data_IF_091764052235
#
_entry.id   IF_091764052235
#
_cell.length_a   1.000
_cell.length_b   1.000
_cell.length_c   1.000
_cell.angle_alpha   90.00
_cell.angle_beta   90.00
_cell.angle_gamma   90.00
#
_symmetry.space_group_name_H-M   'P 1'
#
loop_
_entity.id
_entity.type
_entity.pdbx_description
1 polymer ?
#
# COMPACT_ATOMS: atom_id res chain seq x y z
N UNK A 1 -6.61 -21.59 -9.25
CA UNK A 1 -5.41 -21.87 -10.32
C UNK A 1 -4.65 -23.19 -9.80
N UNK A 2 -4.25 -24.56 -10.26
CA UNK A 2 -2.65 -25.05 -9.53
C UNK A 2 -1.67 -23.79 -10.06
N UNK A 3 -0.66 -23.55 -9.22
CA UNK A 3 0.70 -22.43 -9.39
C UNK A 3 1.15 -23.39 -10.23
N UNK A 4 2.32 -22.49 -11.26
CA UNK A 4 2.62 -23.05 -12.36
C UNK A 4 4.21 -22.53 -11.99
N UNK A 5 5.71 -23.22 -11.83
CA UNK A 5 6.50 -23.08 -11.97
C UNK A 5 7.38 -22.53 -12.93
N UNK A 6 8.50 -21.43 -13.26
CA UNK A 6 9.03 -20.80 -14.27
C UNK A 6 10.80 -20.46 -13.71
N UNK A 7 11.17 -20.52 -15.00
CA UNK A 7 12.62 -20.25 -14.72
C UNK A 7 12.71 -18.93 -14.82
N UNK A 8 13.89 -18.44 -13.92
CA UNK A 8 14.55 -17.16 -13.84
C UNK A 8 14.10 -15.95 -14.80
N UNK A 9 14.41 -16.43 -16.14
CA UNK A 9 14.43 -15.72 -16.98
C UNK A 9 12.65 -15.24 -17.86
N UNK A 10 11.71 -16.20 -17.41
CA UNK A 10 10.34 -15.86 -17.51
C UNK A 10 9.75 -14.47 -17.75
N UNK A 11 9.37 -13.74 -18.86
CA UNK A 11 8.42 -12.66 -18.68
C UNK A 11 7.09 -12.61 -19.65
N UNK A 12 7.10 -13.74 -19.75
CA UNK A 12 5.94 -13.51 -20.79
C UNK A 12 4.22 -14.78 -20.37
N UNK A 13 4.65 -15.59 -19.61
CA UNK A 13 3.88 -16.46 -18.48
C UNK A 13 2.75 -17.44 -19.43
N UNK A 14 3.31 -17.74 -20.92
CA UNK A 14 1.90 -18.01 -21.59
C UNK A 14 2.38 -19.72 -22.16
N UNK A 15 3.45 -20.47 -21.51
CA UNK A 15 3.45 -21.43 -21.67
C UNK A 15 3.19 -22.41 -20.50
N UNK A 16 3.63 -24.05 -19.99
CA UNK A 16 3.31 -24.80 -19.07
C UNK A 16 4.51 -24.28 -18.07
N UNK A 17 5.84 -23.89 -18.47
CA UNK A 17 6.89 -23.57 -17.67
C UNK A 17 7.46 -24.66 -17.09
N UNK A 18 7.99 -24.32 -16.60
CA UNK A 18 9.14 -26.29 -15.79
C UNK A 18 7.58 -27.18 -15.26
N UNK A 19 7.04 -26.91 -14.81
CA UNK A 19 5.50 -27.94 -14.99
C UNK A 19 4.41 -26.98 -13.27
N UNK A 20 3.55 -28.16 -13.00
CA UNK A 20 2.60 -27.22 -11.98
C UNK A 20 3.21 -28.18 -10.62
N UNK A 21 2.63 -27.47 -9.94
CA UNK A 21 2.93 -27.51 -8.61
C UNK A 21 1.96 -27.45 -7.89
N UNK A 22 2.07 -29.62 -7.74
CA UNK A 22 0.69 -29.59 -6.40
C UNK A 22 1.04 -29.84 -5.28
N UNK A 23 1.36 -28.33 -4.75
CA UNK A 23 1.49 -27.99 -3.33
C UNK A 23 0.51 -28.80 -2.31
N UNK A 24 0.54 -28.87 -0.81
CA UNK A 24 0.30 -28.93 0.30
C UNK A 24 -0.59 -27.70 0.97
N UNK A 25 0.00 -26.62 0.90
CA UNK A 25 -0.52 -25.45 0.70
C UNK A 25 -0.15 -24.24 0.17
N UNK A 26 -0.62 -23.11 -0.34
CA UNK A 26 -0.52 -22.18 -0.97
C UNK A 26 -1.23 -20.61 -0.52
N UNK A 27 -0.27 -19.68 -0.34
CA UNK A 27 -1.18 -18.87 -0.03
C UNK A 27 -0.17 -17.31 -0.47
N UNK A 28 -1.43 -16.24 -1.05
CA UNK A 28 -0.60 -15.21 -1.78
C UNK A 28 -1.46 -14.20 -0.66
N UNK A 29 -0.80 -13.36 0.13
CA UNK A 29 -0.66 -12.78 0.62
C UNK A 29 -0.74 -10.74 0.54
N UNK A 30 -1.45 -10.06 0.00
CA UNK A 30 -1.14 -8.39 -0.29
C UNK A 30 -2.08 -7.69 0.48
N UNK A 31 -1.22 -6.45 0.89
CA UNK A 31 -1.54 -5.48 1.31
C UNK A 31 -1.16 -4.25 0.33
N UNK A 32 -2.15 -3.32 0.70
CA UNK A 32 -2.47 -1.71 -0.15
C UNK A 32 -0.87 -1.42 -0.09
N UNK A 33 -0.43 -0.43 -1.43
CA UNK A 33 0.83 -0.07 -0.93
C UNK A 33 2.07 -0.71 -0.38
N UNK A 34 1.41 -2.05 0.36
CA UNK A 34 2.81 -2.72 1.14
C UNK A 34 3.17 -4.02 0.12
N UNK A 35 2.81 -4.96 1.24
CA UNK A 35 3.69 -6.43 0.82
C UNK A 35 2.69 -7.18 -0.69
N UNK A 36 3.17 -7.54 -1.27
CA UNK A 36 2.27 -8.79 -2.41
C UNK A 36 3.31 -10.34 -2.46
N UNK A 37 2.80 -11.31 -1.47
CA UNK A 37 4.19 -12.33 -1.34
C UNK A 37 3.11 -13.19 -1.47
N UNK A 38 3.77 -14.46 -1.88
CA UNK A 38 3.74 -16.07 -1.81
C UNK A 38 5.01 -16.78 -0.74
N UNK A 39 3.52 -17.85 -0.21
CA UNK A 39 4.05 -18.58 0.83
C UNK A 39 3.41 -20.07 0.20
N UNK A 40 4.46 -21.24 0.05
CA UNK A 40 3.73 -22.24 -0.30
C UNK A 40 4.63 -23.66 0.59
N UNK A 41 4.08 -24.69 0.78
CA UNK A 41 4.71 -25.31 1.41
C UNK A 41 4.48 -26.47 0.32
N UNK A 42 5.28 -27.32 -0.14
CA UNK A 42 5.58 -28.43 -1.30
C UNK A 42 5.90 -29.81 -0.58
N UNK A 43 5.64 -30.42 -1.03
CA UNK A 43 6.40 -32.13 -0.87
C UNK A 43 7.77 -32.11 -1.30
N UNK A 44 8.66 -32.52 -0.58
CA UNK A 44 10.17 -32.86 -0.93
C UNK A 44 10.36 -33.86 -1.77
N UNK A 45 9.11 -34.50 -2.43
CA UNK A 45 9.65 -35.88 -3.38
C UNK A 45 8.91 -35.35 -4.17
N UNK A 46 8.17 -34.23 -4.34
CA UNK A 46 7.14 -33.78 -5.25
C UNK A 46 7.70 -33.55 -6.58
N UNK A 47 7.21 -33.30 -7.76
CA UNK A 47 7.79 -33.38 -9.37
C UNK A 47 8.87 -32.67 -9.43
N UNK A 48 8.68 -31.46 -9.00
CA UNK A 48 9.87 -30.00 -9.49
C UNK A 48 10.37 -29.69 -8.12
N UNK A 49 10.45 -30.61 -7.10
CA UNK A 49 11.13 -29.76 -6.01
C UNK A 49 12.48 -29.15 -6.13
N UNK A 50 13.17 -30.04 -6.96
CA UNK A 50 14.52 -29.79 -7.40
C UNK A 50 14.89 -28.37 -8.07
N UNK A 51 13.69 -28.29 -8.43
CA UNK A 51 13.81 -27.08 -9.16
C UNK A 51 13.30 -25.45 -8.68
N UNK A 52 12.36 -25.91 -7.31
CA UNK A 52 12.17 -24.87 -6.19
C UNK A 52 14.00 -24.35 -5.54
N UNK A 53 14.40 -23.19 -6.33
CA UNK A 53 15.72 -22.62 -6.14
C UNK A 53 15.02 -20.95 -6.23
N UNK A 54 15.79 -20.67 -5.27
CA UNK A 54 15.99 -19.13 -5.43
C UNK A 54 15.87 -18.20 -6.99
N UNK A 55 14.94 -17.24 -6.83
CA UNK A 55 15.68 -16.74 -8.92
C UNK A 55 14.73 -17.51 -9.87
N UNK A 56 14.07 -18.73 -8.95
CA UNK A 56 12.27 -19.17 -10.15
C UNK A 56 11.37 -18.18 -9.66
N UNK A 57 10.13 -18.63 -10.90
CA UNK A 57 8.88 -17.84 -10.78
C UNK A 57 8.26 -19.05 -10.37
N UNK A 58 7.31 -18.62 -9.60
CA UNK A 58 5.84 -19.51 -9.54
C UNK A 58 4.69 -18.23 -9.91
N UNK A 59 4.43 -19.07 -10.44
CA UNK A 59 3.18 -18.19 -11.34
C UNK A 59 1.71 -18.62 -10.89
N UNK A 60 1.14 -17.75 -9.89
CA UNK A 60 0.33 -18.26 -8.84
C UNK A 60 -1.19 -17.31 -8.80
N UNK A 61 -2.71 -17.74 -8.65
CA UNK A 61 -3.58 -17.09 -8.80
C UNK A 61 -3.45 -16.11 -7.81
N UNK A 62 -4.35 -14.94 -7.34
CA UNK A 62 -4.66 -14.34 -6.50
C UNK A 62 -5.93 -13.26 -5.81
N UNK A 63 -6.45 -14.33 -6.61
CA UNK A 63 -8.18 -14.07 -6.66
C UNK A 63 -8.95 -12.89 -7.46
N UNK A 64 -7.72 -12.06 -8.12
CA UNK A 64 -7.88 -10.72 -9.11
C UNK A 64 -7.29 -11.46 -10.51
N UNK A 65 -6.37 -12.12 -10.85
CA UNK A 65 -6.27 -13.11 -11.82
C UNK A 65 -4.28 -13.47 -11.51
N UNK A 66 -3.86 -14.21 -12.49
CA UNK A 66 -2.86 -14.69 -12.26
C UNK A 66 -1.44 -14.10 -12.13
N UNK A 67 -0.69 -13.59 -10.93
CA UNK A 67 0.69 -13.11 -11.25
C UNK A 67 1.87 -13.31 -11.04
N UNK A 68 2.97 -13.38 -11.19
CA UNK A 68 4.31 -13.68 -11.04
C UNK A 68 4.86 -13.61 -9.70
N UNK A 69 5.67 -14.46 -9.46
CA UNK A 69 6.15 -14.39 -7.54
C UNK A 69 7.38 -15.17 -8.12
N UNK A 70 8.77 -14.40 -7.55
CA UNK A 70 9.71 -15.02 -7.74
C UNK A 70 10.61 -15.25 -5.71
N UNK A 71 10.88 -16.77 -6.32
CA UNK A 71 11.34 -17.15 -5.11
C UNK A 71 12.06 -16.46 -4.28
N UNK A 72 13.00 -16.03 -3.25
CA UNK A 72 13.90 -15.43 -2.66
C UNK A 72 14.24 -16.34 -1.53
N UNK A 73 13.72 -17.50 -0.72
CA UNK A 73 14.02 -18.41 0.02
C UNK A 73 13.01 -19.65 -0.21
N UNK A 74 14.36 -20.75 -0.27
CA UNK A 74 13.44 -22.60 0.06
C UNK A 74 14.10 -22.87 1.66
N UNK A 75 13.38 -23.06 2.36
CA UNK A 75 13.71 -23.69 3.80
C UNK A 75 13.15 -25.37 3.36
N UNK A 76 14.46 -25.98 3.28
CA UNK A 76 14.27 -27.73 3.03
C UNK A 76 14.12 -28.41 4.47
N UNK A 77 12.96 -29.22 4.71
CA UNK A 77 12.75 -30.12 5.57
C UNK A 77 12.73 -31.37 4.98
N UNK A 78 12.74 -32.48 5.88
CA UNK A 78 12.71 -33.98 5.60
C UNK A 78 11.58 -34.24 4.54
N UNK A 79 10.17 -33.66 4.75
CA UNK A 79 9.06 -34.07 4.02
C UNK A 79 9.07 -32.77 3.24
N UNK A 80 9.04 -31.78 3.69
CA UNK A 80 8.33 -30.68 2.93
C UNK A 80 9.70 -29.40 2.54
N UNK A 81 9.23 -28.53 2.16
CA UNK A 81 9.83 -27.84 1.95
C UNK A 81 9.06 -26.16 1.81
N UNK A 82 9.57 -25.24 2.48
CA UNK A 82 8.89 -23.77 2.75
C UNK A 82 9.37 -22.98 1.77
N UNK A 83 8.83 -22.78 1.06
CA UNK A 83 8.85 -21.92 -0.27
C UNK A 83 8.29 -20.25 -0.11
N UNK A 84 9.33 -19.45 0.04
CA UNK A 84 8.90 -17.47 0.12
C UNK A 84 9.19 -17.38 -1.24
N UNK A 85 8.50 -16.54 -1.48
CA UNK A 85 7.95 -15.46 -2.91
C UNK A 85 7.82 -13.92 -2.73
N UNK A 86 8.34 -13.48 -3.52
CA UNK A 86 7.43 -11.97 -3.58
C UNK A 86 7.07 -11.68 -4.62
N UNK A 87 6.00 -10.71 -5.35
CA UNK A 87 5.34 -10.61 -6.35
C UNK A 87 7.12 -9.69 -7.60
N UNK A 88 7.21 -10.25 -8.75
CA UNK A 88 7.76 -9.50 -9.41
C UNK A 88 8.44 -8.30 -9.34
N UNK A 89 7.79 -7.48 -9.06
CA UNK A 89 7.55 -5.98 -8.98
C UNK A 89 8.67 -6.06 -7.63
N UNK A 90 9.10 -6.64 -6.83
CA UNK A 90 10.43 -6.91 -5.55
C UNK A 90 11.42 -6.77 -6.66
N UNK A 91 11.69 -7.29 -7.89
CA UNK A 91 13.12 -7.24 -8.51
C UNK A 91 13.47 -5.56 -8.83
N UNK A 92 12.57 -4.87 -8.54
CA UNK A 92 13.00 -3.38 -8.95
C UNK A 92 13.45 -2.39 -7.39
N UNK A 93 14.16 -3.26 -6.76
CA UNK A 93 14.93 -3.10 -5.64
C UNK A 93 16.18 -2.99 -6.02
N UNK A 94 16.64 -4.39 -7.48
CA UNK A 94 17.60 -4.11 -7.78
C UNK A 94 17.86 -3.31 -9.17
N UNK A 95 16.87 -2.81 -9.35
CA UNK A 95 17.06 -1.42 -10.96
C UNK A 95 17.59 0.05 -9.61
N UNK A 96 18.60 0.53 -9.74
CA UNK A 96 19.18 2.13 -9.39
C UNK A 96 18.48 2.98 -10.35
N UNK A 97 17.89 4.29 -10.07
CA UNK A 97 17.55 5.22 -10.75
C UNK A 97 18.41 6.54 -10.22
N UNK A 98 19.11 7.28 -11.03
CA UNK A 98 19.69 8.34 -10.96
C UNK A 98 19.02 9.59 -10.31
N UNK A 99 19.58 10.63 -9.92
CA UNK A 99 18.70 11.51 -9.24
C UNK A 99 18.39 12.63 -10.23
N UNK A 100 16.97 13.18 -9.77
CA UNK A 100 16.35 13.30 -10.61
C UNK A 100 14.86 14.51 -9.58
N UNK A 101 14.47 15.61 -9.96
CA UNK A 101 13.55 16.43 -9.38
C UNK A 101 12.29 16.41 -10.64
N UNK A 102 11.28 16.19 -9.98
CA UNK A 102 9.78 16.27 -10.68
C UNK A 102 9.23 17.67 -9.86
N UNK A 103 8.28 17.57 -11.22
CA UNK A 103 6.96 18.85 -10.18
C UNK A 103 5.80 18.17 -10.85
N UNK A 104 5.49 17.23 -10.84
CA UNK A 104 4.53 16.01 -10.78
C UNK A 104 4.33 15.09 -10.69
N UNK A 105 3.30 14.02 -10.35
CA UNK A 105 3.67 12.65 -10.54
C UNK A 105 3.63 12.27 -11.70
N UNK A 106 2.90 12.64 -12.74
CA UNK A 106 3.14 12.36 -14.25
C UNK A 106 5.32 12.32 -14.48
N UNK A 107 5.73 13.22 -14.09
CA UNK A 107 7.09 13.29 -14.39
C UNK A 107 7.76 12.84 -13.69
N UNK A 108 7.54 12.07 -12.33
CA UNK A 108 8.13 11.85 -11.53
C UNK A 108 7.87 10.02 -12.15
N UNK A 109 6.42 9.34 -12.27
CA UNK A 109 6.89 8.68 -13.19
C UNK A 109 7.54 7.98 -14.00
N UNK A 110 7.37 8.90 -15.09
CA UNK A 110 8.79 8.97 -16.39
C UNK A 110 9.81 9.25 -16.35
N UNK A 111 10.14 9.20 -15.22
CA UNK A 111 11.79 9.47 -14.34
C UNK A 111 12.07 8.12 -14.01
N UNK A 112 11.57 7.00 -13.50
CA UNK A 112 11.45 5.77 -13.38
C UNK A 112 12.19 5.13 -14.51
N UNK A 113 11.41 4.96 -15.90
CA UNK A 113 12.24 4.72 -16.98
C UNK A 113 13.45 5.44 -17.14
N UNK A 114 12.97 6.83 -17.55
CA UNK A 114 14.16 7.87 -18.68
C UNK A 114 15.17 7.65 -17.16
N UNK A 115 15.17 7.81 -16.20
CA UNK A 115 16.48 7.86 -15.41
C UNK A 115 16.84 6.55 -14.51
N UNK A 116 16.52 5.01 -15.15
CA UNK A 116 17.03 4.13 -14.99
C UNK A 116 18.30 3.67 -14.98
N UNK A 117 19.29 3.37 -14.76
CA UNK A 117 20.60 3.03 -14.68
C UNK A 117 21.00 1.99 -15.19
N UNK A 118 20.04 0.74 -15.52
CA UNK A 118 19.91 -0.07 -16.70
C UNK A 118 18.97 -0.39 -16.74
N UNK A 119 18.52 -0.85 -18.07
CA UNK A 119 16.83 -0.75 -18.76
C UNK A 119 16.11 -2.11 -17.76
N UNK A 120 14.61 -1.87 -17.63
CA UNK A 120 14.32 -2.56 -16.54
C UNK A 120 13.05 -3.19 -17.83
N UNK A 121 12.48 -4.53 -17.48
CA UNK A 121 11.56 -5.13 -18.24
C UNK A 121 9.63 -4.07 -17.91
N UNK A 122 9.95 -3.54 -16.93
CA UNK A 122 8.97 -2.87 -15.98
C UNK A 122 8.64 -1.44 -17.05
N UNK A 123 6.80 -1.30 -16.73
CA UNK A 123 6.74 -0.29 -17.71
C UNK A 123 5.92 0.20 -16.34
N UNK A 124 6.10 1.80 -16.15
CA UNK A 124 5.37 2.55 -15.41
C UNK A 124 4.35 3.64 -15.20
N UNK A 125 2.95 3.51 -15.36
CA UNK A 125 2.38 4.59 -15.79
C UNK A 125 1.77 5.39 -14.22
N UNK A 126 0.73 6.56 -14.66
CA UNK A 126 -0.26 7.05 -13.53
C UNK A 126 -1.66 7.75 -14.06
N UNK A 127 -2.72 7.54 -13.15
CA UNK A 127 -3.96 8.79 -13.72
C UNK A 127 -3.79 9.53 -13.08
N UNK A 128 -2.62 10.04 -11.66
CA UNK A 128 -2.71 11.33 -11.49
C UNK A 128 -2.18 12.25 -11.67
N UNK A 129 -2.79 13.36 -11.44
CA UNK A 129 -3.20 15.10 -11.87
C UNK A 129 -2.19 15.64 -10.83
N UNK A 130 -1.88 15.31 -9.93
CA UNK A 130 -1.08 15.90 -8.88
C UNK A 130 0.11 16.67 -8.97
N UNK A 131 0.06 17.92 -8.65
CA UNK A 131 1.74 18.21 -8.65
C UNK A 131 2.01 18.94 -7.44
N UNK A 132 3.20 18.22 -7.63
CA UNK A 132 4.24 18.79 -6.10
C UNK A 132 6.17 18.63 -6.50
N UNK A 133 6.63 19.07 -5.61
CA UNK A 133 8.07 19.01 -6.22
C UNK A 133 8.42 17.33 -5.32
N UNK A 134 9.14 16.52 -5.78
CA UNK A 134 9.68 15.27 -5.73
C UNK A 134 11.43 15.53 -5.51
N UNK A 135 12.07 15.49 -4.92
CA UNK A 135 13.79 15.73 -4.72
C UNK A 135 14.09 14.47 -4.86
N UNK A 136 14.37 13.74 -5.47
CA UNK A 136 15.50 12.58 -5.54
C UNK A 136 17.06 12.86 -5.38
N UNK A 137 17.85 13.08 -4.59
CA UNK A 137 19.23 13.66 -4.36
C UNK A 137 20.24 12.45 -5.00
N UNK A 138 20.09 11.12 -4.43
CA UNK A 138 21.36 10.35 -4.52
C UNK A 138 20.60 9.36 -5.63
N UNK A 139 20.91 8.11 -6.33
CA UNK A 139 20.92 6.85 -6.74
C UNK A 139 20.37 6.29 -5.40
N UNK A 140 19.12 5.72 -6.06
CA UNK A 140 18.47 4.72 -5.28
C UNK A 140 17.94 3.62 -5.81
N UNK A 141 17.32 2.87 -5.18
CA UNK A 141 16.18 1.49 -5.94
C UNK A 141 14.65 2.16 -6.13
N UNK A 142 14.54 1.80 -7.68
CA UNK A 142 13.22 2.30 -8.43
C UNK A 142 12.23 1.84 -7.05
N UNK A 143 12.44 0.61 -6.48
CA UNK A 143 11.15 0.36 -5.16
C UNK A 143 11.62 1.49 -4.44
N UNK A 144 12.67 1.89 -3.63
CA UNK A 144 12.48 2.90 -2.41
C UNK A 144 11.76 3.89 -3.25
N UNK A 145 12.25 4.40 -4.63
CA UNK A 145 11.35 6.01 -4.66
C UNK A 145 10.24 5.88 -4.98
N UNK A 146 9.58 4.71 -5.05
CA UNK A 146 8.14 4.24 -5.84
C UNK A 146 7.29 4.82 -3.84
N UNK A 147 8.13 3.84 -2.90
CA UNK A 147 7.22 4.23 -1.47
C UNK A 147 8.19 3.68 -0.67
N UNK A 148 7.58 3.62 0.40
CA UNK A 148 8.30 3.42 1.53
C UNK A 148 9.04 5.14 2.52
N UNK A 149 8.68 5.95 2.35
CA UNK A 149 9.14 7.27 2.77
C UNK A 149 8.66 8.23 2.48
N UNK A 150 8.23 9.52 3.46
CA UNK A 150 7.81 10.36 2.64
C UNK A 150 7.98 11.21 1.86
N UNK A 151 9.15 11.20 1.17
CA UNK A 151 9.94 11.83 -0.03
C UNK A 151 9.81 11.09 -0.67
N UNK A 152 9.21 9.57 -1.04
CA UNK A 152 9.25 8.87 -2.03
C UNK A 152 7.93 9.75 -3.12
N UNK A 153 7.73 9.03 -4.18
CA UNK A 153 6.41 9.00 -5.02
C UNK A 153 5.30 8.83 -4.28
N UNK A 154 4.75 7.95 -3.52
CA UNK A 154 3.82 7.56 -2.60
C UNK A 154 3.57 8.84 -1.91
N UNK A 155 4.64 8.85 -1.03
CA UNK A 155 4.55 9.95 0.16
C UNK A 155 4.29 11.44 -0.22
N UNK A 156 4.85 12.19 -1.87
CA UNK A 156 4.61 12.96 -2.27
C UNK A 156 3.71 13.88 -2.77
N UNK A 157 2.80 12.25 -3.46
CA UNK A 157 1.74 12.68 -4.77
C UNK A 157 0.57 11.53 -4.11
N UNK A 158 0.78 11.12 -2.94
CA UNK A 158 -0.52 9.55 -2.50
C UNK A 158 -0.50 8.93 -3.99
N UNK A 159 -1.61 8.70 -3.52
CA UNK A 159 -2.15 6.93 -4.87
C UNK A 159 -2.18 5.42 -4.46
N UNK A 160 -2.15 4.89 -4.91
CA UNK A 160 -2.32 3.38 -4.73
C UNK A 160 -1.92 2.60 -6.26
N UNK A 161 -0.88 2.09 -5.73
CA UNK A 161 0.06 1.44 -6.47
C UNK A 161 -1.07 -0.05 -7.17
N UNK A 162 -1.27 -0.53 -8.30
CA UNK A 162 -1.09 -1.66 -8.61
C UNK A 162 -0.08 -2.42 -10.02
N UNK A 163 0.02 -3.57 -9.11
CA UNK A 163 1.23 -3.91 -9.96
C UNK A 163 0.24 -5.17 -10.57
N UNK A 164 0.92 -5.45 -12.25
CA UNK A 164 0.15 -6.18 -13.14
C UNK A 164 1.48 -7.20 -13.85
N UNK A 165 1.98 -8.24 -13.18
CA UNK A 165 3.09 -8.50 -13.90
C UNK A 165 4.26 -7.68 -13.90
N UNK A 166 4.89 -7.27 -15.12
CA UNK A 166 5.84 -5.99 -14.98
C UNK A 166 5.10 -4.79 -15.19
N UNK A 167 3.63 -4.63 -15.28
CA UNK A 167 3.44 -3.38 -15.70
C UNK A 167 3.21 -2.74 -14.15
N UNK A 168 3.07 -1.59 -13.68
CA UNK A 168 3.08 -0.66 -12.53
C UNK A 168 2.28 0.68 -12.72
N UNK A 169 1.23 0.84 -12.30
CA UNK A 169 0.54 1.96 -12.30
C UNK A 169 0.36 2.53 -10.92
N UNK A 170 0.50 3.65 -10.57
CA UNK A 170 0.29 4.33 -9.53
C UNK A 170 -1.42 4.84 -9.71
N UNK A 171 -2.36 4.53 -9.11
CA UNK A 171 -3.86 5.10 -10.04
C UNK A 171 -4.32 5.96 -8.10
N UNK A 172 -5.12 6.66 -8.50
CA UNK A 172 -5.84 7.71 -7.80
C UNK A 172 -6.78 6.93 -7.36
N UNK A 173 -7.39 5.93 -7.42
CA UNK A 173 -8.22 4.23 -6.75
C UNK A 173 -7.66 3.29 -7.07
N UNK A 174 -7.25 2.44 -6.82
CA UNK A 174 -6.90 0.60 -7.84
C UNK A 174 -8.09 0.55 -7.94
N UNK A 175 -8.66 0.31 -6.98
CA UNK A 175 -10.32 -0.29 -6.49
C UNK A 175 -11.42 0.35 -7.11
N UNK A 176 -12.84 -0.14 -7.02
CA UNK A 176 -14.08 0.67 -7.15
C UNK A 176 -15.27 0.32 -5.65
N UNK A 177 -16.03 1.12 -6.17
CA UNK A 177 -17.14 0.80 -5.47
C UNK A 177 -18.47 -0.40 -6.23
N UNK A 178 -18.46 -1.46 -6.10
CA UNK A 178 -18.93 -2.73 -6.64
C UNK A 178 -20.58 -2.97 -6.22
N UNK A 179 -20.75 -1.95 -5.29
CA UNK A 179 -22.05 -2.52 -4.11
C UNK A 179 -22.29 -3.89 -3.21
N UNK A 180 -21.07 -4.27 -3.07
CA UNK A 180 -20.84 -5.06 -1.90
C UNK A 180 -21.17 -4.67 -0.55
N UNK A 181 -22.15 -5.66 -0.14
CA UNK A 181 -22.74 -5.43 1.06
C UNK A 181 -22.38 -6.42 1.97
N UNK A 182 -21.98 -5.92 3.27
CA UNK A 182 -21.01 -6.60 4.80
C UNK A 182 -22.53 -6.75 5.18
N UNK A 183 -23.52 -7.70 6.16
CA UNK A 183 -24.22 -7.68 6.99
C UNK A 183 -24.29 -8.47 7.86
N UNK A 184 -24.59 -8.35 9.37
CA UNK A 184 -24.57 -9.57 10.36
C UNK A 184 -25.46 -10.33 10.13
N UNK A 185 -25.52 -11.75 10.00
CA UNK A 185 -27.08 -12.54 9.96
C UNK A 185 -26.14 -13.23 8.41
N UNK A 186 -25.98 -12.35 7.40
CA UNK A 186 -25.56 -12.57 5.75
C UNK A 186 -24.53 -13.49 5.50
N UNK A 187 -22.99 -12.21 6.13
CA UNK A 187 -21.91 -12.62 5.27
C UNK A 187 -20.71 -12.14 6.54
N UNK A 188 -20.93 -11.32 7.58
CA UNK A 188 -19.95 -10.67 8.52
C UNK A 188 -20.18 -12.08 9.60
N UNK A 189 -18.86 -12.27 9.71
CA UNK A 189 -18.39 -13.03 10.68
C UNK A 189 -17.80 -12.77 12.24
N UNK A 190 -17.21 -11.58 11.81
CA UNK A 190 -16.98 -10.68 13.24
C UNK A 190 -16.37 -9.11 13.06
N UNK A 191 -16.55 -8.66 14.24
CA UNK A 191 -16.46 -7.06 13.33
C UNK A 191 -15.65 -7.13 14.86
N UNK A 192 -14.51 -6.29 14.94
CA UNK A 192 -13.65 -5.48 16.03
C UNK A 192 -13.30 -4.10 15.73
N UNK A 193 -14.36 -2.76 15.87
CA UNK A 193 -13.89 -1.42 16.17
C UNK A 193 -12.37 -1.43 17.22
N UNK A 194 -11.69 -0.71 16.74
CA UNK A 194 -10.91 -0.55 17.70
C UNK A 194 -10.77 1.28 17.53
N UNK A 195 -11.28 1.82 18.62
CA UNK A 195 -10.78 3.09 18.78
C UNK A 195 -9.41 3.41 19.27
N UNK A 196 -8.36 3.79 18.61
CA UNK A 196 -7.30 4.13 19.05
C UNK A 196 -6.84 5.80 18.95
N UNK A 197 -6.99 6.52 20.12
CA UNK A 197 -6.67 7.40 20.61
C UNK A 197 -4.79 8.37 20.70
N UNK A 198 -4.36 6.63 20.78
CA UNK A 198 -2.89 7.30 21.26
C UNK A 198 -1.91 7.84 20.45
N UNK A 199 -2.15 7.64 19.78
CA UNK A 199 -1.03 8.64 18.88
C UNK A 199 -2.35 9.23 17.89
N UNK A 200 -3.47 10.14 18.51
CA UNK A 200 -4.49 10.90 17.68
C UNK A 200 -4.45 12.62 18.26
N UNK A 201 -4.43 13.58 17.72
CA UNK A 201 -3.85 14.89 17.82
C UNK A 201 -5.62 15.48 18.02
N UNK A 202 -5.43 16.11 19.00
CA UNK A 202 -6.74 17.27 18.36
C UNK A 202 -6.68 18.85 17.99
N UNK A 203 -5.53 19.19 18.00
CA UNK A 203 -4.83 20.12 17.34
C UNK A 203 -3.50 20.39 16.91
N UNK A 204 -2.73 20.67 16.22
CA UNK A 204 -1.45 21.01 15.70
C UNK A 204 -1.15 22.47 15.95
N UNK A 205 0.51 22.44 16.51
CA UNK A 205 0.94 23.96 16.45
C UNK A 205 2.58 23.94 15.96
N UNK A 206 2.79 24.97 14.83
CA UNK A 206 3.86 25.02 13.86
C UNK A 206 4.76 26.04 14.86
N UNK A 207 5.89 25.89 14.75
CA UNK A 207 6.96 26.58 14.62
C UNK A 207 8.06 27.10 13.67
N UNK A 208 8.89 28.19 14.04
CA UNK A 208 10.03 28.60 13.68
C UNK A 208 10.65 29.10 14.24
N UNK A 209 12.27 28.55 14.51
CA UNK A 209 13.40 29.03 15.35
C UNK A 209 14.84 29.15 14.94
N UNK A 210 14.92 30.35 14.63
CA UNK A 210 16.46 29.92 13.46
C UNK A 210 17.02 31.83 14.52
N UNK A 211 18.21 32.07 15.02
CA UNK A 211 19.15 32.65 15.38
C UNK A 211 18.68 33.49 16.33
N UNK A 212 17.88 32.87 16.90
CA UNK A 212 16.92 34.22 18.14
C UNK A 212 15.73 34.37 18.15
N UNK A 213 15.24 34.62 16.75
CA UNK A 213 14.26 34.67 16.50
C UNK A 213 13.09 33.65 16.45
N UNK A 214 12.05 34.04 17.03
CA UNK A 214 11.27 32.78 17.15
C UNK A 214 10.05 33.30 16.69
N UNK A 215 8.91 32.87 16.00
CA UNK A 215 7.75 32.89 15.70
C UNK A 215 6.42 31.57 15.57
N UNK A 216 6.05 31.70 15.73
CA UNK A 216 4.63 29.90 15.92
C UNK A 216 3.32 30.56 15.71
N UNK A 217 2.81 29.32 14.83
CA UNK A 217 1.11 29.43 14.63
C UNK A 217 0.15 29.76 15.77
N UNK A 218 -0.99 29.76 15.20
CA UNK A 218 -2.23 29.55 16.44
C UNK A 218 -2.39 27.84 16.56
N UNK A 219 -2.72 27.59 17.48
CA UNK A 219 -2.93 26.43 17.84
C UNK A 219 -3.88 26.01 16.36
N UNK A 220 -4.28 24.98 15.56
CA UNK A 220 -4.67 24.64 14.66
C UNK A 220 -5.60 23.86 14.90
N UNK A 221 -7.27 23.42 15.68
CA UNK A 221 -8.25 22.34 16.34
C UNK A 221 -8.60 21.46 15.20
N UNK A 222 -8.57 20.26 15.07
CA UNK A 222 -9.59 19.24 15.26
C UNK A 222 -11.20 19.27 15.72
N UNK A 223 -10.78 19.12 17.27
CA UNK A 223 -11.86 19.32 18.14
C UNK A 223 -11.13 19.89 19.38
N UNK A 224 -11.43 21.40 19.31
CA UNK A 224 -11.62 22.15 20.48
C UNK A 224 -11.87 21.73 21.70
N UNK A 225 -12.98 20.93 21.71
CA UNK A 225 -13.97 20.36 22.97
C UNK A 225 -13.13 19.60 23.42
N UNK A 226 -12.53 18.66 22.60
CA UNK A 226 -11.44 17.32 22.95
C UNK A 226 -11.04 17.17 24.56
N UNK A 227 -11.15 16.44 25.57
CA UNK A 227 -10.32 16.03 26.80
C UNK A 227 -9.35 14.91 26.50
N UNK A 228 -8.57 14.85 26.66
CA UNK A 228 -7.50 15.90 27.27
C UNK A 228 -7.17 16.13 25.93
N UNK A 229 -7.11 17.59 25.70
CA UNK A 229 -6.29 18.25 24.77
C UNK A 229 -4.76 17.52 24.31
N UNK A 230 -4.68 17.08 23.05
CA UNK A 230 -3.21 16.88 22.71
C UNK A 230 -2.82 17.28 21.26
N UNK A 231 -1.76 18.53 21.34
CA UNK A 231 -1.10 18.99 20.12
C UNK A 231 -0.22 18.44 19.61
N UNK A 232 -0.24 18.18 18.74
CA UNK A 232 0.96 18.12 17.45
C UNK A 232 1.72 19.11 17.28
N UNK A 233 3.49 18.91 17.95
CA UNK A 233 3.67 20.72 17.87
C UNK A 233 5.04 19.88 16.50
N UNK A 234 4.93 20.58 15.47
CA UNK A 234 5.88 20.91 14.54
C UNK A 234 6.71 21.78 14.02
N UNK A 235 7.89 21.13 13.75
CA UNK A 235 9.21 22.36 13.52
C UNK A 235 9.51 22.28 11.82
N UNK A 236 8.93 24.08 11.67
CA UNK A 236 9.42 24.38 10.02
C UNK A 236 10.40 24.89 10.03
N UNK A 237 11.16 24.95 11.17
CA UNK A 237 12.44 26.36 10.13
C UNK A 237 13.09 26.08 9.23
N UNK A 238 13.30 24.90 9.02
CA UNK A 238 14.05 24.39 7.69
C UNK A 238 13.25 24.44 6.38
N UNK A 239 11.88 24.88 6.72
CA UNK A 239 11.08 25.23 5.40
C UNK A 239 11.02 27.01 4.79
N UNK A 240 12.03 27.41 5.23
CA UNK A 240 11.92 29.02 5.11
C UNK A 240 13.41 29.63 5.23
N UNK A 241 13.24 30.14 4.08
CA UNK A 241 14.75 31.02 3.65
C UNK A 241 14.61 32.29 4.53
N UNK A 242 13.74 32.89 4.65
CA UNK A 242 12.96 34.30 6.01
C UNK A 242 12.14 33.53 6.94
N UNK A 243 12.20 34.77 7.97
CA UNK A 243 11.33 34.44 8.70
C UNK A 243 10.15 34.70 8.30
N UNK A 244 8.99 33.49 8.51
CA UNK A 244 7.79 33.29 8.27
C UNK A 244 6.76 34.22 9.21
N UNK A 245 5.79 34.38 8.72
CA UNK A 245 4.47 35.20 8.81
C UNK A 245 3.91 33.76 10.34
N UNK A 246 2.85 34.33 10.80
CA UNK A 246 1.92 33.62 11.87
C UNK A 246 1.25 32.84 10.97
N UNK A 247 0.51 33.45 10.11
CA UNK A 247 -0.47 32.85 9.15
C UNK A 247 0.21 31.86 8.05
N UNK A 248 1.67 32.10 7.18
CA UNK A 248 2.36 30.97 6.55
C UNK A 248 2.12 29.86 7.72
N UNK A 249 2.54 29.68 9.09
CA UNK A 249 2.54 28.69 10.07
C UNK A 249 1.53 28.20 10.17
N UNK A 250 0.60 29.14 10.79
CA UNK A 250 -0.97 28.47 10.61
C UNK A 250 -1.62 27.59 9.26
N UNK A 251 -1.20 27.62 8.28
CA UNK A 251 -1.37 27.13 7.10
C UNK A 251 -0.79 25.75 7.39
N UNK A 252 0.86 25.37 7.75
CA UNK A 252 1.48 24.46 8.04
C UNK A 252 0.30 23.56 9.16
N UNK A 253 0.63 24.29 9.99
CA UNK A 253 -0.33 23.71 11.26
C UNK A 253 -1.79 22.97 10.96
N UNK A 254 -2.10 23.59 10.25
CA UNK A 254 -3.76 23.07 9.41
C UNK A 254 -3.31 21.85 8.58
N UNK A 255 -2.53 21.76 7.81
CA UNK A 255 -1.46 20.55 6.97
C UNK A 255 -1.57 19.46 7.71
N UNK A 256 -0.52 19.67 8.55
CA UNK A 256 -0.05 18.68 9.88
C UNK A 256 -0.87 18.05 10.26
N UNK A 257 -2.00 18.57 10.64
CA UNK A 257 -3.08 17.68 11.27
C UNK A 257 -4.03 16.95 9.78
N UNK A 258 -3.95 16.70 8.97
CA UNK A 258 -4.53 16.13 8.00
C UNK A 258 -3.80 14.97 8.16
N UNK A 259 -4.77 13.76 8.58
CA UNK A 259 -4.10 12.20 8.52
C UNK A 259 -3.79 11.70 9.92
N UNK A 260 -3.65 12.81 10.94
CA UNK A 260 -3.12 12.74 12.80
C UNK A 260 -4.39 12.29 13.56
N UNK A 261 -5.82 12.91 12.89
CA UNK A 261 -6.57 12.26 13.62
C UNK A 261 -7.24 11.30 14.68
N UNK A 262 -7.94 11.00 14.84
CA UNK A 262 -8.61 9.63 16.00
C UNK A 262 -8.60 8.30 14.84
N UNK A 263 -7.44 7.41 14.76
CA UNK A 263 -7.99 6.16 13.94
C UNK A 263 -8.65 5.40 14.55
N UNK A 264 -9.53 5.42 14.29
CA UNK A 264 -10.84 4.42 14.29
C UNK A 264 -10.25 2.97 12.80
N UNK A 265 -9.73 1.66 13.71
CA UNK A 265 -9.71 0.44 12.64
C UNK A 265 -10.73 -0.35 12.68
N UNK A 266 -11.41 -0.55 11.95
CA UNK A 266 -13.04 -1.79 11.81
C UNK A 266 -12.08 -2.90 11.51
N UNK A 267 -11.82 -3.67 12.38
CA UNK A 267 -11.34 -4.82 11.52
C UNK A 267 -12.63 -5.66 11.58
N UNK A 268 -12.74 -6.51 10.13
CA UNK A 268 -14.44 -6.74 9.77
C UNK A 268 -13.37 -8.20 9.17
N UNK A 269 -14.23 -9.67 9.40
CA UNK A 269 -13.90 -10.38 9.23
C UNK A 269 -15.28 -11.01 8.39
N UNK A 270 -15.37 -11.32 7.21
CA UNK A 270 -16.46 -11.78 6.87
C UNK A 270 -16.00 -13.04 5.67
N UNK A 271 -17.26 -13.57 5.32
CA UNK A 271 -17.19 -14.53 4.22
C UNK A 271 -17.06 -14.13 3.01
N UNK A 272 -15.89 -13.73 2.42
CA UNK A 272 -15.78 -13.25 1.09
C UNK A 272 -16.77 -13.60 -0.06
N UNK A 273 -17.13 -12.71 -0.37
CA UNK A 273 -17.73 -13.05 -2.03
C UNK A 273 -17.24 -13.17 -3.48
N UNK A 274 -17.35 -13.29 -4.19
CA UNK A 274 -16.52 -13.32 -5.47
C UNK A 274 -16.60 -12.32 -6.25
N UNK A 275 -15.71 -11.41 -6.44
CA UNK A 275 -15.63 -10.62 -7.07
C UNK A 275 -14.69 -9.04 -6.35
N UNK A 276 -14.45 -9.52 -4.93
CA UNK A 276 -14.01 -8.32 -4.19
C UNK A 276 -12.63 -8.25 -4.65
N UNK A 277 -12.10 -7.12 -5.17
CA UNK A 277 -10.61 -7.12 -5.10
C UNK A 277 -10.09 -6.15 -3.79
N UNK A 278 -8.80 -6.15 -4.14
CA UNK A 278 -8.15 -4.89 -3.45
C UNK A 278 -7.98 -3.72 -3.68
N UNK A 279 -8.26 -2.41 -2.90
CA UNK A 279 -8.48 -1.36 -2.88
C UNK A 279 -10.08 -1.31 -3.22
N UNK A 280 -10.59 -2.34 -3.59
CA UNK A 280 -12.43 -2.06 -3.52
C UNK A 280 -13.31 -1.49 -2.65
N UNK A 281 -14.04 -0.52 -2.55
CA UNK A 281 -14.82 0.10 -1.47
C UNK A 281 -16.38 -1.29 -1.53
N UNK A 282 -16.34 -1.76 0.49
CA UNK A 282 -17.43 -2.16 0.47
C UNK A 282 -18.52 -1.33 1.62
N UNK A 283 -19.51 -1.70 1.69
CA UNK A 283 -20.48 -1.23 2.69
C UNK A 283 -20.67 -2.09 3.70
N UNK A 284 -20.55 -1.34 4.96
CA UNK A 284 -20.57 -2.61 6.12
C UNK A 284 -21.86 -1.97 7.13
N UNK A 285 -22.38 -3.07 7.28
CA UNK A 285 -23.67 -2.64 8.05
C UNK A 285 -23.80 -3.44 9.72
N UNK A 286 -23.74 -2.68 10.31
CA UNK A 286 -23.77 -3.23 11.42
C UNK A 286 -24.53 -2.65 13.03
N UNK A 287 -26.15 -2.88 12.98
CA UNK A 287 -26.91 -2.57 13.70
C UNK A 287 -26.19 -2.28 15.37
N UNK A 288 -25.65 -3.17 15.56
CA UNK A 288 -25.53 -2.65 17.37
C UNK A 288 -24.52 -1.79 17.23
N UNK A 289 -23.95 -1.93 16.81
CA UNK A 289 -22.71 -0.25 16.57
C UNK A 289 -22.91 0.70 16.21
N UNK A 290 -24.44 0.77 15.30
CA UNK A 290 -24.97 1.96 14.79
C UNK A 290 -24.16 2.21 13.77
N UNK A 291 -23.21 1.11 13.03
CA UNK A 291 -22.12 1.19 11.72
C UNK A 291 -22.68 1.45 10.65
N UNK A 292 -22.88 2.24 9.40
CA UNK A 292 -23.12 2.06 8.49
C UNK A 292 -21.92 2.89 7.60
N UNK A 293 -20.85 2.24 7.09
CA UNK A 293 -20.13 2.92 6.60
C UNK A 293 -19.12 2.36 5.49
N UNK A 294 -19.04 3.23 4.44
CA UNK A 294 -17.89 2.30 3.41
C UNK A 294 -16.66 2.21 3.64
N UNK A 295 -15.83 1.03 3.90
CA UNK A 295 -14.39 0.99 4.21
C UNK A 295 -13.92 -0.01 2.88
N UNK A 296 -12.12 0.39 2.61
CA UNK A 296 -11.67 0.17 1.69
C UNK A 296 -10.89 -1.14 1.77
N UNK A 297 -11.03 -2.08 1.05
CA UNK A 297 -10.20 -3.31 1.08
C UNK A 297 -8.82 -3.43 1.13
N UNK A 298 -8.18 -3.14 2.36
CA UNK A 298 -6.44 -2.83 2.28
C UNK A 298 -5.71 -4.03 2.86
N UNK A 299 -6.66 -5.09 2.51
CA UNK A 299 -5.83 -6.43 2.88
C UNK A 299 -6.33 -7.61 2.17
N UNK A 300 -5.39 -8.77 1.32
CA UNK A 300 -6.23 -10.44 1.12
C UNK A 300 -5.39 -10.67 1.33
N UNK A 301 -6.08 -12.31 2.08
CA UNK A 301 -5.20 -13.14 2.00
C UNK A 301 -5.95 -14.62 1.35
N UNK A 302 -5.35 -14.91 0.31
CA UNK A 302 -6.26 -16.01 -1.26
C UNK A 302 -5.04 -16.92 -0.99
N UNK A 303 -6.09 -18.32 -0.53
CA UNK A 303 -5.44 -19.42 -0.71
C UNK A 303 -5.73 -20.37 -2.28
N UNK A 304 -4.77 -20.23 -2.24
CA UNK A 304 -4.38 -20.36 -4.16
C UNK A 304 -5.06 -22.25 -4.33
N UNK A 305 -5.10 -23.05 -3.05
CA UNK A 305 -5.38 -24.64 -3.31
C UNK A 305 -6.47 -24.33 -2.75
N UNK A 306 -7.70 -23.47 -2.37
CA UNK A 306 -9.07 -23.77 -2.07
C UNK A 306 -9.73 -23.10 -3.46
N UNK A 307 -8.78 -21.51 -4.14
CA UNK A 307 -9.46 -20.75 -4.80
C UNK A 307 -10.46 -19.94 -4.19
N UNK A 308 -10.19 -19.52 -2.96
CA UNK A 308 -10.91 -18.33 -2.21
C UNK A 308 -9.96 -17.45 -1.49
N UNK A 309 -11.06 -16.53 -0.95
CA UNK A 309 -10.26 -15.58 0.18
C UNK A 309 -10.73 -16.07 1.40
N UNK A 310 -9.19 -16.54 1.81
CA UNK A 310 -9.85 -16.87 3.85
C UNK A 310 -9.59 -15.72 4.36
N UNK A 311 -9.10 -14.68 3.99
CA UNK A 311 -9.15 -13.36 5.52
C UNK A 311 -9.39 -12.19 3.86
N UNK A 312 -9.72 -10.90 4.79
CA UNK A 312 -10.28 -9.84 3.64
C UNK A 312 -10.33 -8.93 4.77
N UNK A 313 -9.26 -7.70 4.95
CA UNK A 313 -8.74 -6.96 6.01
C UNK A 313 -10.03 -5.39 5.41
N UNK A 314 -10.42 -4.54 6.28
CA UNK A 314 -10.80 -3.48 5.34
C UNK A 314 -10.23 -2.11 6.34
N UNK A 315 -9.94 -1.41 5.74
CA UNK A 315 -9.50 -0.15 6.63
C UNK A 315 -10.43 0.90 6.81
N UNK A 316 -10.23 2.13 7.68
CA UNK A 316 -10.83 3.14 7.53
C UNK A 316 -10.66 4.12 6.00
N UNK A 317 -11.28 4.57 5.78
CA UNK A 317 -11.03 5.52 4.21
C UNK A 317 -10.72 6.53 5.51
N UNK A 318 -9.21 7.05 4.92
CA UNK A 318 -8.77 8.29 5.52
C UNK A 318 -9.62 9.64 4.77
N UNK A 319 -10.52 10.18 5.54
CA UNK A 319 -11.05 11.36 4.56
C UNK A 319 -9.88 11.83 3.73
N UNK A 320 -10.16 11.92 2.28
CA UNK A 320 -9.53 12.72 1.24
C UNK A 320 -9.24 14.59 1.93
N UNK A 321 -8.33 14.83 1.51
CA UNK A 321 -8.29 16.33 1.45
C UNK A 321 -9.14 17.32 0.66
N UNK A 322 -9.64 16.64 -0.46
CA UNK A 322 -11.41 16.82 -0.89
C UNK A 322 -12.41 16.48 0.14
N UNK A 323 -12.59 15.44 0.82
CA UNK A 323 -13.44 15.42 1.45
C UNK A 323 -13.76 16.22 2.53
N UNK A 324 -12.26 16.42 3.21
CA UNK A 324 -12.41 17.73 4.61
C UNK A 324 -12.14 19.26 4.24
N UNK A 325 -11.72 19.39 2.72
CA UNK A 325 -12.29 20.79 2.48
C UNK A 325 -13.78 21.07 1.79
N UNK A 326 -14.29 20.00 1.93
CA UNK A 326 -16.03 20.15 1.01
C UNK A 326 -16.69 20.12 2.49
N UNK A 327 -16.26 19.59 3.72
CA UNK A 327 -17.04 19.47 5.37
C UNK A 327 -16.44 20.84 5.50
N UNK A 328 -15.88 22.06 5.26
CA UNK A 328 -15.18 23.21 5.83
C UNK A 328 -16.44 24.52 5.15
N UNK A 329 -17.31 23.88 4.26
CA UNK A 329 -18.37 24.75 3.34
C UNK A 329 -19.35 24.64 3.62
#
# INVERSE_FOLDING_TARGET
MIPILYSNTETAFRTNGLGRLDALTCMVSRRLNDFDTLEMSYPSYGEHARELIPGNIIYSATGEGPQPYRIYEVQKAFQTFEVFANHISYDLCGYPVKPFTAQSASAAIGALSTRAVIATPFTFSTDLSVSGELVNEKPDSIRAVMGGSDESILGVYGGEWKFDHFKCELLTARGSDKGVEIRYGKNLTDITAIGNNEEAYTGAFAYYSNSGTYVSSNVQYLDATAVPQKILVTDHTGDFESTPTTAQLDALAAADLLGVGPLSSLSVSFIPTDGICLGDLVTVYYSDFDIRTKLEVVQTDYNVMLDRYDSIELGAILPTLADTIASLK
#
